data_IF_636858379039
#
_entry.id   IF_636858379039
#
_cell.length_a   1.000
_cell.length_b   1.000
_cell.length_c   1.000
_cell.angle_alpha   90.00
_cell.angle_beta   90.00
_cell.angle_gamma   90.00
#
_symmetry.space_group_name_H-M   'P 1'
#
loop_
_entity.id
_entity.type
_entity.pdbx_description
1 polymer ?
#
# COMPACT_ATOMS: atom_id res chain seq x y z
N UNK A 1 -11.28 15.59 10.49
CA UNK A 1 -10.28 15.11 11.37
C UNK A 1 -9.19 14.79 10.39
N UNK A 2 -7.66 15.19 11.16
CA UNK A 2 -6.82 14.92 10.36
C UNK A 2 -6.31 13.20 10.41
N UNK A 3 -6.10 12.87 8.93
CA UNK A 3 -5.77 11.30 9.04
C UNK A 3 -4.48 11.12 10.10
N UNK A 4 -4.63 10.08 11.32
CA UNK A 4 -3.37 9.77 11.90
C UNK A 4 -2.67 8.54 10.93
N UNK A 5 -1.26 8.79 11.02
CA UNK A 5 -0.41 7.66 10.50
C UNK A 5 0.34 7.02 11.41
N UNK A 6 0.72 6.09 10.58
CA UNK A 6 1.65 5.03 11.82
C UNK A 6 2.56 4.64 10.75
N UNK A 7 3.83 4.26 11.12
CA UNK A 7 4.87 3.79 10.60
C UNK A 7 4.93 2.01 10.73
N UNK A 8 4.93 1.47 9.65
CA UNK A 8 4.90 -0.19 9.95
C UNK A 8 6.69 -0.54 9.01
N UNK A 9 7.18 -1.52 10.00
CA UNK A 9 8.62 -1.96 8.63
C UNK A 9 7.93 -3.17 8.18
N UNK A 10 8.75 -2.93 6.96
CA UNK A 10 8.35 -4.17 6.07
C UNK A 10 9.66 -4.99 5.15
N UNK A 11 9.82 -6.24 4.91
CA UNK A 11 10.69 -6.37 3.86
C UNK A 11 11.15 -5.31 2.88
N UNK A 12 12.33 -5.65 3.12
CA UNK A 12 12.77 -4.32 2.14
C UNK A 12 12.50 -4.93 0.10
N UNK A 13 12.39 -6.16 0.18
CA UNK A 13 11.88 -6.82 -1.27
C UNK A 13 10.70 -6.01 -1.54
N UNK A 14 9.36 -6.70 -0.55
CA UNK A 14 8.02 -6.17 -0.66
C UNK A 14 8.34 -4.47 -0.92
N UNK A 15 9.00 -3.63 -0.40
CA UNK A 15 9.01 -2.22 -1.30
C UNK A 15 9.53 -1.83 -2.25
N UNK A 16 10.36 -2.85 -2.84
CA UNK A 16 10.75 -2.59 -4.16
C UNK A 16 10.02 -3.11 -5.00
N UNK A 17 8.90 -4.11 -4.50
CA UNK A 17 8.12 -4.44 -5.42
C UNK A 17 6.86 -3.44 -5.67
N UNK A 18 6.25 -2.89 -4.38
CA UNK A 18 5.55 -1.73 -4.64
C UNK A 18 6.11 -0.74 -5.29
N UNK A 19 7.53 -0.38 -5.19
CA UNK A 19 7.77 0.78 -6.21
C UNK A 19 7.57 0.10 -7.80
N UNK A 20 8.29 -0.74 -7.85
CA UNK A 20 7.80 -1.59 -9.47
C UNK A 20 6.25 -1.28 -9.66
N UNK A 21 5.43 -2.24 -9.03
CA UNK A 21 4.03 -1.59 -8.99
C UNK A 21 3.51 0.19 -9.35
N UNK A 22 4.36 0.83 -8.66
CA UNK A 22 3.94 2.37 -8.57
C UNK A 22 4.27 2.29 -10.14
N UNK A 23 5.67 2.24 -10.42
CA UNK A 23 5.95 2.77 -11.29
C UNK A 23 5.54 2.06 -13.01
N UNK A 24 5.05 0.93 -13.28
CA UNK A 24 4.42 0.08 -13.74
C UNK A 24 2.83 0.70 -13.80
N UNK A 25 2.57 1.14 -13.04
CA UNK A 25 1.18 1.30 -12.59
C UNK A 25 -0.06 2.38 -13.46
N UNK A 26 -0.78 1.76 -14.50
CA UNK A 26 -1.85 2.07 -15.14
C UNK A 26 -2.83 2.74 -14.22
N UNK A 27 -2.84 2.47 -12.97
CA UNK A 27 -4.22 2.41 -12.20
C UNK A 27 -4.16 3.51 -11.72
N UNK A 28 -3.33 4.62 -11.41
CA UNK A 28 -3.26 5.82 -10.88
C UNK A 28 -2.73 6.42 -9.13
N UNK A 29 -2.30 4.92 -8.87
CA UNK A 29 -1.61 5.48 -7.33
C UNK A 29 -0.67 6.24 -7.29
N UNK A 30 -0.51 7.12 -6.41
CA UNK A 30 0.54 8.09 -6.03
C UNK A 30 1.61 7.89 -5.38
N UNK A 31 1.25 7.13 -4.28
CA UNK A 31 1.86 6.98 -2.93
C UNK A 31 2.11 5.27 -2.79
N UNK A 32 3.31 4.89 -2.05
CA UNK A 32 3.01 3.23 -1.36
C UNK A 32 2.06 3.25 -0.20
N UNK A 33 2.00 3.96 0.47
CA UNK A 33 0.50 4.50 1.07
C UNK A 33 -0.51 3.77 0.97
N UNK A 34 -0.86 4.71 -0.41
CA UNK A 34 -1.79 4.16 -0.92
C UNK A 34 -2.08 2.27 -1.21
N UNK A 35 -1.09 2.14 -1.91
CA UNK A 35 -1.15 0.39 -2.26
C UNK A 35 -1.51 -0.02 -1.18
N UNK A 36 -0.53 0.03 0.00
CA UNK A 36 -0.47 -0.44 0.60
C UNK A 36 -1.99 -0.55 2.07
N UNK A 37 -2.76 0.59 2.27
CA UNK A 37 -3.98 1.17 2.54
C UNK A 37 -5.00 0.28 1.63
N UNK A 38 -4.99 0.10 0.54
CA UNK A 38 -5.65 -0.42 -0.45
C UNK A 38 -5.83 -2.22 -0.22
N UNK A 39 -4.68 -2.56 -0.25
CA UNK A 39 -4.69 -4.12 -0.17
C UNK A 39 -4.82 -4.20 1.34
N UNK A 40 -4.42 -3.41 2.06
CA UNK A 40 -4.75 -4.06 3.62
C UNK A 40 -6.40 -3.99 3.66
N UNK A 41 -7.06 -2.88 3.20
CA UNK A 41 -8.75 -3.00 3.52
C UNK A 41 -9.47 -4.09 2.51
N UNK A 42 -8.91 -4.95 0.99
CA UNK A 42 -9.13 -5.73 0.36
C UNK A 42 -9.13 -7.19 1.31
N UNK A 43 -7.82 -6.89 1.79
CA UNK A 43 -7.82 -8.10 3.04
C UNK A 43 -8.55 -8.30 3.99
N UNK A 44 -8.84 -7.71 4.47
CA UNK A 44 -9.52 -7.57 5.61
C UNK A 44 -11.04 -7.05 5.18
N UNK A 45 -11.21 -7.15 4.35
CA UNK A 45 -12.94 -7.21 3.72
C UNK A 45 -13.03 -8.41 3.55
N UNK A 46 -12.24 -9.46 3.54
CA UNK A 46 -12.45 -10.61 2.78
C UNK A 46 -12.62 -11.91 4.64
N UNK A 47 -11.88 -11.23 5.46
CA UNK A 47 -11.98 -11.90 6.41
C UNK A 47 -13.24 -11.76 7.66
N UNK A 48 -13.93 -10.76 7.14
CA UNK A 48 -14.90 -10.19 7.89
C UNK A 48 -16.27 -11.11 7.63
#
# INVERSE_FOLDING_TARGET
MRAKYVNVSIHEDLSKQIDEYIKKAKRGYRSRAEVVSDAVRRLLDKVK
#
